data_IF_466654520188
#
_entry.id   IF_466654520188
#
_cell.length_a   1.000
_cell.length_b   1.000
_cell.length_c   1.000
_cell.angle_alpha   90.00
_cell.angle_beta   90.00
_cell.angle_gamma   90.00
#
_symmetry.space_group_name_H-M   'P 1'
#
loop_
_entity.id
_entity.type
_entity.pdbx_description
1 polymer ?
#
# COMPACT_ATOMS: atom_id res chain seq x y z
N UNK A 1 1.08 -2.64 2.96
CA UNK A 1 1.90 -2.20 1.94
C UNK A 1 2.67 -0.43 2.12
N UNK A 2 2.10 0.38 2.00
CA UNK A 2 2.10 1.72 2.17
C UNK A 2 3.47 2.15 3.35
N UNK A 3 3.50 1.84 4.48
CA UNK A 3 4.02 2.34 5.51
C UNK A 3 5.83 1.40 5.13
N UNK A 4 5.73 0.43 4.39
CA UNK A 4 7.43 0.22 4.07
C UNK A 4 7.72 0.23 3.26
N UNK A 5 6.76 0.30 2.44
CA UNK A 5 7.40 1.24 0.74
C UNK A 5 7.64 2.73 1.23
N UNK A 6 6.74 3.20 1.82
CA UNK A 6 7.03 4.90 2.38
C UNK A 6 8.64 4.85 2.94
N UNK A 7 8.80 3.76 4.20
CA UNK A 7 9.74 3.87 4.86
C UNK A 7 11.13 3.30 3.78
N UNK A 8 11.31 2.63 2.88
CA UNK A 8 11.81 2.56 2.09
C UNK A 8 12.64 3.64 1.15
N UNK A 9 11.09 4.24 0.18
CA UNK A 9 11.62 5.56 -0.70
C UNK A 9 12.55 6.59 0.22
N UNK A 10 11.77 6.70 1.62
CA UNK A 10 12.67 7.82 2.72
C UNK A 10 13.97 7.39 2.80
N UNK A 11 14.67 6.75 2.59
CA UNK A 11 16.16 6.19 2.54
C UNK A 11 16.83 6.57 1.92
N UNK A 12 16.29 6.21 0.17
CA UNK A 12 16.78 7.21 -0.83
C UNK A 12 16.37 8.00 -1.67
N UNK A 13 15.16 9.01 -1.18
CA UNK A 13 14.61 10.13 -2.00
C UNK A 13 14.40 11.33 -0.95
N UNK A 14 14.41 12.37 -1.26
CA UNK A 14 14.68 13.48 -0.63
C UNK A 14 13.13 13.66 -0.32
N UNK A 15 12.45 14.59 1.02
CA UNK A 15 11.25 14.86 0.77
C UNK A 15 10.00 15.35 0.01
N UNK A 16 10.90 16.45 -0.97
CA UNK A 16 10.17 17.11 -1.65
C UNK A 16 10.25 16.32 -3.16
N UNK A 17 10.74 15.76 -3.31
CA UNK A 17 10.02 14.16 -4.36
C UNK A 17 10.10 13.27 -4.11
N UNK A 18 9.48 12.86 -3.08
CA UNK A 18 8.76 11.81 -2.19
C UNK A 18 7.58 11.37 -2.39
N UNK A 19 6.85 12.59 -2.22
CA UNK A 19 5.46 12.99 -2.09
C UNK A 19 4.89 12.50 -3.42
N UNK A 20 5.64 12.92 -5.15
CA UNK A 20 5.59 12.77 -6.32
C UNK A 20 5.79 10.98 -6.29
N UNK A 21 6.63 10.66 -6.20
CA UNK A 21 7.15 9.35 -6.51
C UNK A 21 6.24 8.16 -5.91
N UNK A 22 5.77 8.91 -4.32
CA UNK A 22 4.87 7.73 -4.45
C UNK A 22 3.42 7.92 -4.49
N UNK A 23 3.10 8.76 -4.93
CA UNK A 23 1.67 9.17 -5.52
C UNK A 23 1.76 8.22 -6.98
N UNK A 24 2.88 8.31 -8.06
CA UNK A 24 3.18 7.67 -9.38
C UNK A 24 2.84 6.09 -8.61
N UNK A 25 3.48 5.50 -7.63
CA UNK A 25 3.14 4.59 -6.94
C UNK A 25 1.87 3.82 -6.62
N UNK A 26 1.20 4.97 -6.00
CA UNK A 26 -0.36 4.20 -5.81
C UNK A 26 -1.51 4.88 -6.98
N UNK A 27 -0.52 5.29 -8.28
CA UNK A 27 -1.39 5.15 -9.57
C UNK A 27 -1.16 4.09 -10.09
N UNK A 28 -0.03 3.42 -9.95
CA UNK A 28 0.38 1.85 -10.58
C UNK A 28 -0.85 0.67 -10.11
N UNK A 29 -1.25 0.86 -9.27
CA UNK A 29 -2.25 0.10 -8.77
C UNK A 29 -3.71 -0.01 -9.52
N UNK A 30 -4.31 1.30 -9.50
CA UNK A 30 -5.24 1.31 -10.86
C UNK A 30 -4.85 0.69 -12.56
N UNK A 31 -3.88 1.32 -12.25
CA UNK A 31 -3.03 1.00 -13.76
C UNK A 31 -3.21 -0.46 -14.12
N UNK A 32 -2.61 -1.35 -13.15
CA UNK A 32 -3.04 -2.61 -13.27
C UNK A 32 -3.97 -3.33 -13.07
N UNK A 33 -4.80 -2.81 -12.52
CA UNK A 33 -6.29 -3.34 -12.47
C UNK A 33 -6.92 -3.40 -13.78
N UNK A 34 -6.32 -2.11 -14.76
CA UNK A 34 -7.44 -2.17 -16.03
C UNK A 34 -6.28 -2.92 -17.07
N UNK A 35 -4.97 -3.02 -16.82
CA UNK A 35 -4.26 -3.77 -17.79
C UNK A 35 -4.78 -5.57 -17.35
N UNK A 36 -4.68 -5.79 -16.56
CA UNK A 36 -5.78 -7.07 -15.97
C UNK A 36 -6.53 -7.59 -16.91
N UNK A 37 -7.45 -6.43 -16.69
CA UNK A 37 -9.02 -6.57 -17.49
C UNK A 37 -8.54 -6.85 -18.66
N UNK A 38 -7.83 -5.87 -19.55
CA UNK A 38 -7.52 -6.30 -20.94
C UNK A 38 -6.41 -7.29 -21.12
N UNK A 39 -5.91 -7.72 -20.24
CA UNK A 39 -5.08 -9.09 -20.40
C UNK A 39 -6.07 -10.34 -20.68
N UNK A 40 -6.97 -10.44 -19.65
CA UNK A 40 -7.93 -11.40 -19.53
C UNK A 40 -8.90 -11.36 -21.03
N UNK A 41 -9.46 -10.00 -21.65
CA UNK A 41 -10.44 -9.91 -22.76
C UNK A 41 -8.92 -10.19 -24.46
N UNK A 42 -8.11 -9.86 -23.94
CA UNK A 42 -7.12 -10.33 -24.94
C UNK A 42 -6.99 -12.11 -25.05
N UNK A 43 -6.79 -12.65 -23.90
CA UNK A 43 -6.41 -14.02 -23.71
C UNK A 43 -7.62 -14.86 -24.06
N UNK A 44 -8.86 -14.81 -23.74
CA UNK A 44 -10.24 -14.91 -24.40
C UNK A 44 -10.42 -14.98 -26.06
N UNK A 45 -9.59 -13.97 -26.52
CA UNK A 45 -9.19 -14.22 -28.13
C UNK A 45 -8.49 -15.46 -28.82
N UNK A 46 -7.32 -15.30 -27.59
CA UNK A 46 -6.22 -16.63 -28.81
C UNK A 46 -6.92 -18.24 -27.96
N UNK A 47 -6.56 -18.69 -29.25
CA UNK A 47 -7.51 -19.91 -29.69
C UNK A 47 -6.41 -20.97 -28.32
N UNK A 48 -7.59 -22.14 -27.96
CA UNK A 48 -6.86 -23.27 -26.83
C UNK A 48 -5.46 -23.37 -27.55
N UNK A 49 -4.70 -23.00 -27.03
CA UNK A 49 -3.37 -23.97 -27.26
C UNK A 49 -3.54 -25.10 -26.48
N UNK A 50 -3.79 -26.17 -27.13
CA UNK A 50 -3.63 -27.73 -27.01
C UNK A 50 -4.80 -27.52 -25.88
N UNK A 51 -4.54 -28.57 -24.69
CA UNK A 51 -5.33 -29.24 -23.31
C UNK A 51 -5.92 -28.60 -22.32
N UNK A 52 -5.14 -27.08 -22.43
CA UNK A 52 -4.61 -26.64 -21.26
C UNK A 52 -5.98 -25.15 -21.45
N UNK A 53 -7.37 -24.83 -20.22
CA UNK A 53 -8.00 -24.30 -19.86
C UNK A 53 -7.65 -22.71 -20.19
N UNK A 54 -7.80 -22.20 -20.90
CA UNK A 54 -7.89 -20.33 -20.99
C UNK A 54 -7.41 -19.83 -19.70
N UNK A 55 -8.08 -20.31 -18.82
CA UNK A 55 -7.75 -19.63 -17.52
C UNK A 55 -6.50 -19.85 -16.53
N UNK A 56 -6.36 -20.79 -17.15
CA UNK A 56 -4.93 -21.20 -16.45
C UNK A 56 -3.82 -20.78 -17.26
N UNK A 57 -3.85 -20.13 -18.30
CA UNK A 57 -2.84 -19.49 -19.56
C UNK A 57 -2.34 -18.10 -18.55
N UNK A 58 -3.18 -17.38 -18.19
CA UNK A 58 -3.27 -15.79 -17.35
C UNK A 58 -2.99 -16.43 -16.33
N UNK A 59 -2.81 -17.08 -15.75
CA UNK A 59 -1.89 -17.50 -14.18
C UNK A 59 -0.59 -17.89 -14.34
N UNK A 60 -0.33 -18.92 -15.75
CA UNK A 60 0.89 -18.95 -16.62
C UNK A 60 2.24 -17.77 -17.31
N UNK A 61 1.09 -17.21 -17.63
CA UNK A 61 2.16 -15.62 -18.28
C UNK A 61 2.16 -15.01 -17.16
N UNK A 62 1.15 -14.62 -16.60
CA UNK A 62 1.39 -13.33 -15.58
C UNK A 62 2.25 -13.32 -14.42
N UNK A 63 2.28 -14.86 -13.89
CA UNK A 63 3.38 -15.72 -13.05
C UNK A 63 4.72 -15.63 -13.67
N UNK A 64 4.98 -15.84 -14.90
CA UNK A 64 6.75 -15.64 -15.66
C UNK A 64 7.21 -14.24 -15.33
N UNK A 65 5.78 -13.20 -15.94
CA UNK A 65 6.04 -11.67 -15.84
C UNK A 65 6.79 -11.21 -14.35
N UNK A 66 5.59 -11.87 -13.55
CA UNK A 66 6.17 -11.74 -12.14
C UNK A 66 7.43 -11.86 -11.56
N UNK A 67 7.81 -13.47 -12.07
CA UNK A 67 9.35 -13.70 -11.13
C UNK A 67 9.86 -13.63 -11.88
N UNK A 68 10.26 -12.76 -13.40
CA UNK A 68 11.43 -12.31 -14.16
C UNK A 68 11.65 -10.69 -13.51
N UNK A 69 10.51 -10.12 -12.99
CA UNK A 69 10.35 -8.97 -12.15
C UNK A 69 10.83 -9.15 -11.31
N UNK A 70 10.35 -10.41 -10.48
CA UNK A 70 11.04 -10.10 -8.78
C UNK A 70 12.27 -10.42 -8.83
N UNK A 71 12.77 -11.38 -9.96
CA UNK A 71 14.27 -11.66 -10.11
C UNK A 71 15.31 -10.27 -10.38
N UNK A 72 14.99 -9.41 -11.08
CA UNK A 72 15.23 -8.33 -11.32
C UNK A 72 15.61 -6.95 -10.11
N UNK A 73 14.35 -7.02 -9.37
CA UNK A 73 14.29 -6.41 -8.32
C UNK A 73 15.01 -6.36 -6.99
N UNK A 74 15.43 -8.41 -7.10
CA UNK A 74 15.92 -8.72 -6.04
C UNK A 74 17.73 -8.04 -6.28
N UNK A 75 18.04 -8.16 -7.36
CA UNK A 75 19.21 -7.43 -7.92
C UNK A 75 19.36 -6.15 -7.47
N UNK A 76 18.02 -5.14 -7.75
CA UNK A 76 17.95 -3.94 -8.02
C UNK A 76 17.85 -3.27 -6.18
N UNK A 77 16.66 -3.61 -5.53
CA UNK A 77 16.54 -3.32 -4.28
C UNK A 77 17.59 -3.20 -3.45
N UNK A 78 18.63 -2.62 -3.23
CA UNK A 78 19.44 -2.34 -1.98
C UNK A 78 19.22 -1.68 -0.98
N UNK A 79 19.12 -2.17 0.00
CA UNK A 79 18.27 -1.67 1.52
C UNK A 79 18.89 -0.14 2.08
N UNK A 80 20.64 0.27 0.93
CA UNK A 80 20.84 1.21 1.22
C UNK A 80 21.97 2.21 0.18
N UNK A 81 21.84 3.56 -0.25
CA UNK A 81 22.20 3.84 -1.00
C UNK A 81 23.96 3.50 -1.02
N UNK A 82 24.81 3.68 0.13
CA UNK A 82 25.79 2.66 0.30
C UNK A 82 26.22 2.05 0.07
N UNK A 83 25.44 1.07 0.51
CA UNK A 83 25.69 -0.29 -0.51
C UNK A 83 24.97 -1.13 -1.70
N UNK A 84 24.81 -0.15 -2.34
CA UNK A 84 24.42 -0.31 -4.20
C UNK A 84 25.21 -0.72 -4.92
N UNK A 85 25.31 -1.71 -5.49
CA UNK A 85 26.30 -2.81 -6.10
C UNK A 85 26.61 -1.77 -7.37
N UNK A 86 25.36 -1.06 -7.60
CA UNK A 86 25.14 -0.31 -9.01
C UNK A 86 25.64 0.89 -9.71
N UNK A 87 26.16 1.73 -8.36
CA UNK A 87 26.37 2.92 -8.13
C UNK A 87 28.27 2.92 -7.92
N UNK A 88 28.36 3.48 -8.92
CA UNK A 88 29.75 4.16 -8.45
C UNK A 88 30.44 5.33 -6.73
N UNK A 89 31.12 5.07 -6.54
CA UNK A 89 32.03 5.71 -4.95
C UNK A 89 31.09 6.90 -5.07
N UNK A 90 31.43 7.92 -5.86
CA UNK A 90 31.41 9.18 -6.09
C UNK A 90 29.59 9.20 -6.50
N UNK A 91 29.14 8.33 -6.82
CA UNK A 91 27.89 8.23 -7.21
C UNK A 91 26.97 8.57 -5.47
N UNK A 92 27.62 7.60 -4.71
CA UNK A 92 27.06 6.89 -3.86
C UNK A 92 27.15 8.10 -2.60
N UNK A 93 28.22 9.00 -2.70
CA UNK A 93 29.09 9.85 -1.70
C UNK A 93 27.92 11.45 -1.96
N UNK A 94 28.21 11.16 -3.23
CA UNK A 94 26.70 12.29 -3.80
C UNK A 94 25.45 12.30 -3.32
N UNK A 95 24.50 10.90 -3.22
CA UNK A 95 23.58 10.49 -3.00
C UNK A 95 22.97 10.99 -1.21
N UNK A 96 24.69 10.48 -0.91
CA UNK A 96 24.24 10.48 0.82
C UNK A 96 24.30 11.62 1.00
N UNK A 97 25.45 12.85 0.49
CA UNK A 97 25.60 14.21 1.04
C UNK A 97 23.93 15.00 0.91
N UNK A 98 23.61 14.87 -0.47
CA UNK A 98 22.08 14.79 -0.63
C UNK A 98 21.10 15.20 0.52
N UNK A 99 21.05 13.45 0.50
CA UNK A 99 19.89 13.23 1.98
C UNK A 99 20.31 13.94 3.40
N UNK A 100 21.46 13.99 3.78
CA UNK A 100 22.15 14.37 4.49
C UNK A 100 22.03 16.20 5.17
N UNK A 101 21.96 16.26 3.84
CA UNK A 101 21.98 17.95 4.21
C UNK A 101 20.39 18.12 4.23
N UNK A 102 19.38 17.70 3.55
CA UNK A 102 17.87 17.85 4.13
C UNK A 102 17.48 17.77 5.56
N UNK A 103 18.56 16.51 5.79
CA UNK A 103 18.11 16.24 7.67
C UNK A 103 18.19 17.22 8.42
N UNK A 104 19.41 17.79 8.13
CA UNK A 104 20.09 18.99 8.92
C UNK A 104 18.74 19.89 9.04
N UNK A 105 18.02 20.63 7.68
CA UNK A 105 17.03 21.44 8.41
C UNK A 105 15.52 20.92 8.83
N UNK A 106 15.50 19.59 8.81
CA UNK A 106 14.16 19.17 9.95
C UNK A 106 14.96 19.34 11.25
N UNK A 107 15.44 19.89 12.10
CA UNK A 107 15.75 20.70 13.30
C UNK A 107 14.31 21.42 13.97
N UNK A 108 13.70 22.04 12.87
CA UNK A 108 12.54 23.01 13.27
C UNK A 108 11.31 21.74 13.31
N UNK A 109 11.12 21.37 14.09
CA UNK A 109 10.69 21.46 15.11
C UNK A 109 9.41 21.61 14.93
N UNK A 110 8.32 21.16 13.39
CA UNK A 110 7.23 21.51 12.79
C UNK A 110 5.99 21.15 13.41
N UNK A 111 5.60 22.25 14.26
CA UNK A 111 4.34 22.12 15.44
C UNK A 111 4.42 21.38 16.34
N UNK A 112 4.95 21.51 17.32
CA UNK A 112 4.49 20.64 19.03
C UNK A 112 2.76 20.54 18.47
N UNK A 113 2.19 19.49 18.84
CA UNK A 113 0.88 18.84 18.44
C UNK A 113 0.38 19.24 19.46
N UNK A 114 -0.80 21.08 18.97
CA UNK A 114 -1.59 21.09 19.92
C UNK A 114 -2.74 20.73 20.26
N UNK A 115 -2.66 19.84 21.31
CA UNK A 115 -3.91 18.69 21.82
C UNK A 115 -4.98 19.34 21.39
N UNK A 116 -5.26 20.25 21.93
CA UNK A 116 -6.60 21.54 21.79
C UNK A 116 -6.90 21.34 20.35
N UNK A 117 -6.28 21.35 19.77
CA UNK A 117 -6.44 21.78 18.47
C UNK A 117 -6.75 20.60 16.94
N UNK A 118 -6.30 19.19 17.69
CA UNK A 118 -6.46 17.64 17.10
C UNK A 118 -7.39 17.14 18.04
N UNK A 119 -7.69 17.87 19.57
CA UNK A 119 -9.23 17.58 19.97
C UNK A 119 -10.48 18.17 18.80
N UNK A 120 -10.10 19.24 18.80
CA UNK A 120 -11.09 20.00 18.01
C UNK A 120 -11.88 19.39 16.31
N UNK A 121 -10.16 18.62 16.25
CA UNK A 121 -10.37 18.13 14.68
C UNK A 121 -11.25 17.05 14.61
N UNK A 122 -10.95 16.03 15.79
CA UNK A 122 -11.76 14.53 16.31
C UNK A 122 -13.37 14.82 16.12
N UNK A 123 -13.92 15.91 17.06
CA UNK A 123 -15.21 16.42 16.98
C UNK A 123 -15.69 17.25 16.35
N UNK A 124 -15.15 17.43 14.64
CA UNK A 124 -15.75 18.13 14.13
C UNK A 124 -16.74 17.63 13.24
N UNK A 125 -18.06 18.39 12.36
CA UNK A 125 -19.12 17.57 11.96
C UNK A 125 -18.76 16.96 10.97
N UNK A 126 -17.66 17.02 9.75
CA UNK A 126 -17.20 16.40 8.99
C UNK A 126 -16.71 14.94 9.08
N UNK A 127 -15.40 14.80 10.58
CA UNK A 127 -15.13 13.40 11.03
C UNK A 127 -16.23 12.62 11.39
N UNK A 128 -17.46 13.32 12.44
CA UNK A 128 -18.59 12.74 12.83
C UNK A 128 -19.19 12.04 11.42
N UNK A 129 -19.69 13.15 10.64
CA UNK A 129 -20.04 12.52 9.40
C UNK A 129 -19.34 11.26 9.22
N UNK A 130 -18.33 11.67 8.49
CA UNK A 130 -17.16 10.56 8.01
C UNK A 130 -17.61 8.96 9.11
N UNK A 131 -16.99 9.35 9.91
CA UNK A 131 -17.52 7.85 10.79
C UNK A 131 -18.57 7.32 10.59
N UNK A 132 -19.75 7.84 10.93
CA UNK A 132 -21.09 7.89 11.34
C UNK A 132 -21.43 6.92 9.73
N UNK A 133 -20.90 7.29 8.48
CA UNK A 133 -21.38 6.65 7.57
C UNK A 133 -20.71 5.61 6.90
N UNK A 134 -19.44 5.33 7.58
CA UNK A 134 -18.67 4.03 7.82
C UNK A 134 -18.79 3.15 8.96
N UNK A 135 -18.99 3.26 10.15
CA UNK A 135 -19.29 2.50 10.89
C UNK A 135 -20.69 1.79 10.89
N UNK A 136 -21.90 1.85 10.14
CA UNK A 136 -23.08 1.19 9.54
C UNK A 136 -22.42 0.26 8.58
N UNK A 137 -21.83 0.49 7.96
CA UNK A 137 -20.96 -0.98 6.49
C UNK A 137 -20.11 -1.93 7.26
N UNK A 138 -19.60 -2.18 8.30
CA UNK A 138 -19.19 -2.88 9.31
C UNK A 138 -20.03 -3.58 9.41
N UNK A 139 -21.64 -3.55 9.98
CA UNK A 139 -22.29 -4.38 10.49
C UNK A 139 -23.35 -4.95 9.51
N UNK A 140 -23.07 -5.12 8.22
CA UNK A 140 -23.59 -5.89 7.17
C UNK A 140 -22.93 -7.21 7.17
N UNK A 141 -21.86 -7.25 7.01
CA UNK A 141 -20.62 -8.52 6.37
C UNK A 141 -20.69 -9.81 7.13
N UNK A 142 -21.20 -9.55 8.75
CA UNK A 142 -21.35 -10.37 9.47
C UNK A 142 -22.53 -11.81 9.18
N UNK A 143 -22.74 -12.29 8.22
CA UNK A 143 -24.11 -13.22 8.19
C UNK A 143 -23.82 -14.36 9.69
N UNK A 144 -24.53 -13.72 10.50
CA UNK A 144 -24.15 -14.61 11.66
C UNK A 144 -24.22 -14.16 12.98
N UNK A 145 -25.52 -13.53 13.85
CA UNK A 145 -25.81 -13.26 15.33
C UNK A 145 -24.46 -13.48 16.14
N UNK A 146 -23.48 -13.46 16.35
CA UNK A 146 -23.14 -13.50 17.56
C UNK A 146 -22.69 -11.96 18.40
N UNK A 147 -23.13 -12.47 19.54
CA UNK A 147 -23.32 -11.56 21.10
C UNK A 147 -23.96 -10.56 21.10
N UNK A 148 -25.18 -11.07 21.25
CA UNK A 148 -26.00 -10.38 22.93
C UNK A 148 -26.98 -10.89 22.72
N UNK A 149 -27.05 -12.11 23.93
CA UNK A 149 -28.24 -12.75 24.71
C UNK A 149 -27.68 -12.84 26.12
N UNK A 150 -28.26 -11.62 27.14
CA UNK A 150 -27.69 -11.93 28.40
C UNK A 150 -28.52 -13.37 28.74
N UNK A 151 -27.92 -14.54 29.35
CA UNK A 151 -28.23 -15.23 30.40
C UNK A 151 -29.29 -14.87 31.10
N UNK A 152 -30.47 -15.37 31.16
CA UNK A 152 -31.30 -15.34 32.55
C UNK A 152 -32.73 -15.99 32.10
N UNK A 153 -32.76 -17.27 31.97
CA UNK A 153 -34.58 -18.12 32.09
C UNK A 153 -33.56 -19.32 32.61
N UNK A 154 -32.55 -19.59 33.41
CA UNK A 154 -33.21 -20.77 34.25
C UNK A 154 -33.53 -20.49 35.52
N UNK A 155 -35.02 -20.43 35.20
CA UNK A 155 -36.16 -21.02 36.79
C UNK A 155 -37.62 -20.85 36.06
N UNK A 156 -38.57 -21.73 36.82
CA UNK A 156 -40.03 -21.89 36.80
C UNK A 156 -40.29 -22.72 35.69
N UNK A 157 -40.81 -24.12 35.82
CA UNK A 157 -42.10 -24.56 36.44
C UNK A 157 -43.01 -24.69 35.85
N UNK A 158 -43.13 -26.03 34.96
CA UNK A 158 -44.70 -26.75 34.82
C UNK A 158 -44.64 -27.68 34.01
#
# INVERSE_FOLDING_TARGET
MLPGIAYYMSRWYRKSELTFRLSLYIVMAPLAGAFGGLLASAILKLSNVGSLHEWRMIFAIEGIITCGLAIIGFFTLTDRPATALWLTQEEKDLAIARIKSERVGVTEVLDKLDTHKTIRGIFGPVTLVTAFINIPAEQQHCPGACILRPDNRQNNLS
#
